data_IF_981901974490
#
_entry.id   IF_981901974490
#
_cell.length_a   1.000
_cell.length_b   1.000
_cell.length_c   1.000
_cell.angle_alpha   90.00
_cell.angle_beta   90.00
_cell.angle_gamma   90.00
#
_symmetry.space_group_name_H-M   'P 1'
#
loop_
_entity.id
_entity.type
_entity.pdbx_description
1 polymer ?
#
# COMPACT_ATOMS: atom_id res chain seq x y z
N UNK A 1 -70.44 7.25 -26.79
CA UNK A 1 -68.69 7.00 -26.67
C UNK A 1 -68.39 7.72 -25.59
N UNK A 2 -68.54 6.41 -24.80
CA UNK A 2 -67.00 6.24 -23.52
C UNK A 2 -66.87 5.08 -23.25
N UNK A 3 -65.31 4.21 -24.00
CA UNK A 3 -65.49 3.02 -23.49
C UNK A 3 -64.97 2.32 -22.17
N UNK A 4 -66.21 1.72 -21.22
CA UNK A 4 -65.70 1.25 -20.13
C UNK A 4 -64.40 0.09 -20.41
N UNK A 5 -63.77 0.96 -20.26
CA UNK A 5 -62.03 0.18 -19.64
C UNK A 5 -62.18 -1.15 -19.09
N UNK A 6 -62.31 -2.51 -19.24
CA UNK A 6 -62.03 -3.90 -19.15
C UNK A 6 -60.75 -4.12 -18.13
N UNK A 7 -60.83 -2.92 -16.93
CA UNK A 7 -59.58 -3.71 -16.01
C UNK A 7 -59.85 -4.63 -15.24
N UNK A 8 -60.68 -5.55 -14.98
CA UNK A 8 -61.07 -6.55 -14.57
C UNK A 8 -60.31 -7.74 -14.89
N UNK A 9 -60.33 -8.12 -16.13
CA UNK A 9 -59.68 -9.86 -17.09
C UNK A 9 -58.48 -9.73 -16.85
N UNK A 10 -57.42 -8.76 -16.71
CA UNK A 10 -55.84 -8.36 -16.89
C UNK A 10 -55.48 -8.31 -15.50
N UNK A 11 -56.21 -8.18 -14.34
CA UNK A 11 -55.17 -8.25 -13.32
C UNK A 11 -54.65 -9.53 -12.64
N UNK A 12 -54.77 -10.52 -12.73
CA UNK A 12 -53.85 -11.44 -12.62
C UNK A 12 -52.85 -11.81 -13.54
N UNK A 13 -52.99 -11.75 -15.03
CA UNK A 13 -51.76 -11.27 -15.77
C UNK A 13 -50.77 -10.43 -15.33
N UNK A 14 -51.38 -9.19 -15.31
CA UNK A 14 -50.86 -8.47 -15.00
C UNK A 14 -49.27 -8.65 -13.56
N UNK A 15 -49.94 -9.71 -12.29
CA UNK A 15 -49.77 -10.06 -11.14
C UNK A 15 -48.63 -10.82 -11.20
N UNK A 16 -49.00 -11.94 -12.12
CA UNK A 16 -47.90 -12.89 -12.59
C UNK A 16 -46.91 -12.37 -13.16
N UNK A 17 -46.76 -10.91 -14.13
CA UNK A 17 -45.55 -10.34 -14.69
C UNK A 17 -45.11 -10.05 -13.97
N UNK A 18 -45.83 -8.64 -13.00
CA UNK A 18 -45.29 -8.29 -11.67
C UNK A 18 -44.08 -9.25 -11.07
N UNK A 19 -44.47 -10.25 -10.69
CA UNK A 19 -43.81 -11.64 -9.39
C UNK A 19 -43.27 -11.67 -10.05
N UNK A 20 -42.71 -12.10 -11.97
CA UNK A 20 -41.71 -12.57 -12.54
C UNK A 20 -40.90 -11.64 -12.88
N UNK A 21 -41.22 -10.17 -13.12
CA UNK A 21 -40.05 -9.31 -12.69
C UNK A 21 -39.98 -9.38 -11.46
N UNK A 22 -40.49 -9.02 -10.63
CA UNK A 22 -39.45 -8.85 -9.02
C UNK A 22 -38.67 -10.16 -8.38
N UNK A 23 -38.70 -11.70 -9.24
CA UNK A 23 -37.99 -12.45 -8.68
C UNK A 23 -37.16 -12.42 -9.87
N UNK A 24 -37.67 -11.89 -10.90
CA UNK A 24 -35.72 -11.45 -11.97
C UNK A 24 -34.93 -10.54 -11.60
N UNK A 25 -35.43 -9.67 -10.78
CA UNK A 25 -34.82 -8.46 -10.29
C UNK A 25 -33.90 -8.93 -8.79
N UNK A 26 -34.60 -9.84 -8.01
CA UNK A 26 -34.25 -10.19 -7.24
C UNK A 26 -33.06 -10.83 -7.64
N UNK A 27 -32.93 -11.89 -8.17
CA UNK A 27 -32.09 -12.90 -8.85
C UNK A 27 -30.82 -11.99 -9.36
N UNK A 28 -31.26 -11.14 -10.25
CA UNK A 28 -29.97 -10.55 -11.13
C UNK A 28 -29.61 -9.62 -10.38
N UNK A 29 -30.26 -9.10 -8.92
CA UNK A 29 -29.84 -7.57 -7.92
C UNK A 29 -29.06 -8.32 -6.75
N UNK A 30 -28.71 -9.40 -6.99
CA UNK A 30 -27.55 -10.20 -6.36
C UNK A 30 -26.16 -9.90 -6.54
N UNK A 31 -25.75 -8.26 -7.26
CA UNK A 31 -24.49 -7.64 -7.50
C UNK A 31 -23.62 -8.32 -6.53
N UNK A 32 -22.68 -8.74 -7.47
CA UNK A 32 -21.39 -9.26 -6.80
C UNK A 32 -21.12 -8.20 -5.71
N UNK A 33 -20.96 -8.96 -4.42
CA UNK A 33 -20.52 -7.77 -3.48
C UNK A 33 -19.14 -7.90 -4.06
N UNK A 34 -18.89 -5.95 -4.42
CA UNK A 34 -17.76 -6.40 -4.63
C UNK A 34 -16.40 -6.16 -3.92
N UNK A 35 -15.55 -6.86 -4.38
CA UNK A 35 -14.67 -7.44 -2.68
C UNK A 35 -14.27 -6.31 -2.49
N UNK A 36 -14.22 -5.33 -1.15
CA UNK A 36 -14.03 -4.17 -1.01
C UNK A 36 -12.68 -4.08 -0.37
N UNK A 37 -11.79 -5.54 -0.37
CA UNK A 37 -10.30 -5.52 0.44
C UNK A 37 -9.97 -6.29 -0.60
N UNK A 38 -8.88 -5.41 -1.48
CA UNK A 38 -7.88 -6.10 -2.20
C UNK A 38 -7.31 -7.18 -0.86
N UNK A 39 -7.49 -8.93 -1.49
CA UNK A 39 -6.45 -9.44 0.06
C UNK A 39 -4.93 -9.47 -0.07
N UNK A 40 -4.44 -8.67 0.60
CA UNK A 40 -2.40 -8.69 0.65
C UNK A 40 -2.10 -9.94 1.40
N UNK A 41 -1.37 -10.42 0.19
CA UNK A 41 -0.16 -11.41 0.90
C UNK A 41 0.11 -10.57 1.92
N UNK A 42 0.51 -11.71 3.30
CA UNK A 42 1.17 -11.52 4.49
C UNK A 42 2.69 -10.78 4.17
N UNK A 43 2.72 -9.81 3.42
CA UNK A 43 3.72 -8.43 3.79
C UNK A 43 3.68 -7.77 3.32
N UNK A 44 4.39 -6.78 4.15
CA UNK A 44 4.05 -5.08 4.33
C UNK A 44 5.80 -4.42 4.02
N UNK A 45 5.71 -3.76 3.01
CA UNK A 45 6.96 -3.00 2.75
C UNK A 45 5.77 -1.29 3.28
N UNK A 46 7.35 -0.98 4.08
CA UNK A 46 6.94 0.50 4.68
C UNK A 46 8.61 1.68 4.11
N UNK A 47 7.80 2.70 3.99
CA UNK A 47 8.88 3.96 3.52
C UNK A 47 9.04 4.41 4.63
N UNK A 48 9.53 5.19 5.46
CA UNK A 48 9.98 6.28 6.45
C UNK A 48 10.53 7.66 5.53
N UNK A 49 9.54 8.91 5.64
CA UNK A 49 10.05 9.81 4.88
C UNK A 49 10.78 10.84 5.39
N UNK A 50 11.35 11.72 5.07
CA UNK A 50 11.43 13.29 5.80
C UNK A 50 9.48 13.70 5.90
N UNK A 51 9.53 15.11 5.95
CA UNK A 51 8.25 15.67 6.11
C UNK A 51 7.97 16.11 5.24
N UNK A 52 8.23 16.09 4.10
CA UNK A 52 7.61 16.32 2.32
C UNK A 52 7.22 15.17 2.38
N UNK A 53 7.08 13.86 3.01
CA UNK A 53 6.30 12.46 2.68
C UNK A 53 6.91 12.12 1.12
N UNK A 54 5.92 11.44 0.74
CA UNK A 54 6.11 11.16 -0.74
C UNK A 54 6.01 11.56 -1.62
N UNK A 55 6.31 13.41 -1.38
CA UNK A 55 6.51 14.39 -2.73
C UNK A 55 7.74 14.43 -2.48
N UNK A 56 8.78 14.09 -1.16
CA UNK A 56 10.13 14.34 -1.16
C UNK A 56 10.91 14.31 -2.22
N UNK A 57 12.31 14.57 -2.66
CA UNK A 57 12.98 14.18 -4.04
C UNK A 57 13.41 12.52 -3.93
N UNK A 58 13.91 11.92 -3.18
CA UNK A 58 13.95 10.69 -2.79
C UNK A 58 12.59 9.99 -2.28
N UNK A 59 11.86 10.38 -2.00
CA UNK A 59 10.61 9.33 -1.67
C UNK A 59 9.79 9.19 -2.66
N UNK A 60 9.48 10.33 -4.03
CA UNK A 60 8.94 10.14 -5.32
C UNK A 60 9.18 8.80 -6.14
N UNK A 61 10.25 8.28 -6.00
CA UNK A 61 10.59 7.27 -6.76
C UNK A 61 10.77 5.75 -6.06
N UNK A 62 11.14 6.01 -4.79
CA UNK A 62 10.83 5.04 -4.02
C UNK A 62 9.36 4.29 -3.51
N UNK A 63 8.65 5.76 -3.43
CA UNK A 63 6.85 5.15 -3.50
C UNK A 63 6.35 4.68 -4.47
N UNK A 64 6.93 5.62 -5.96
CA UNK A 64 6.42 4.65 -7.44
C UNK A 64 6.35 3.66 -7.20
N UNK A 65 7.98 3.09 -7.14
CA UNK A 65 8.06 1.78 -7.15
C UNK A 65 7.63 0.37 -6.19
N UNK A 66 7.20 0.99 -4.95
CA UNK A 66 6.05 0.38 -3.82
C UNK A 66 5.11 0.11 -4.36
N UNK A 67 4.40 1.01 -5.36
CA UNK A 67 3.16 0.96 -5.69
C UNK A 67 3.15 -0.06 -6.82
N UNK A 68 3.89 0.12 -7.89
CA UNK A 68 4.62 -1.08 -8.92
C UNK A 68 4.74 -2.18 -8.31
N UNK A 69 5.09 -2.57 -7.32
CA UNK A 69 5.34 -3.49 -6.79
C UNK A 69 3.55 -4.35 -5.93
N UNK A 70 3.29 -3.48 -5.61
CA UNK A 70 2.23 -4.19 -5.11
C UNK A 70 1.02 -4.46 -5.89
N UNK A 71 1.12 -3.29 -7.12
CA UNK A 71 0.06 -3.30 -8.13
C UNK A 71 0.37 -4.89 -8.64
N UNK A 72 1.80 -5.67 -8.85
CA UNK A 72 2.27 -7.08 -9.63
C UNK A 72 1.80 -8.19 -8.37
N UNK A 73 2.31 -7.75 -7.23
CA UNK A 73 2.25 -8.81 -6.11
C UNK A 73 0.98 -8.77 -5.28
N UNK A 74 0.11 -8.22 -4.95
CA UNK A 74 -0.69 -7.56 -4.35
C UNK A 74 0.31 -7.73 -2.47
N UNK A 75 0.81 -7.15 -2.47
CA UNK A 75 1.62 -6.65 -1.20
C UNK A 75 0.94 -5.53 -0.96
N UNK A 76 1.29 -5.65 0.43
CA UNK A 76 0.87 -3.94 1.28
C UNK A 76 1.81 -2.94 1.02
N UNK A 77 1.53 -2.11 0.48
CA UNK A 77 2.33 -0.65 0.96
C UNK A 77 2.48 0.58 1.75
N UNK A 78 3.02 0.96 2.59
CA UNK A 78 2.85 2.34 3.42
C UNK A 78 3.88 2.91 3.74
N UNK A 79 3.12 4.15 4.02
CA UNK A 79 4.38 5.40 4.35
C UNK A 79 4.18 6.07 5.86
N UNK A 80 5.13 6.45 6.21
CA UNK A 80 4.90 7.32 7.55
C UNK A 80 6.07 8.22 7.51
N UNK A 81 5.42 10.00 7.52
CA UNK A 81 6.61 10.62 7.74
C UNK A 81 7.18 11.56 9.10
N UNK A 82 8.47 11.58 9.00
CA UNK A 82 8.28 12.29 10.38
C UNK A 82 8.18 13.42 10.41
N UNK A 83 7.32 14.14 11.09
CA UNK A 83 6.96 14.70 12.19
C UNK A 83 7.60 15.54 12.58
N UNK A 84 7.75 16.99 12.30
CA UNK A 84 8.82 17.61 13.66
C UNK A 84 9.75 17.79 12.93
N UNK A 85 11.03 17.72 13.92
CA UNK A 85 12.40 18.11 13.92
C UNK A 85 13.17 17.37 13.06
N UNK A 86 13.35 17.22 11.97
CA UNK A 86 14.11 16.16 11.20
C UNK A 86 15.68 15.74 12.19
N UNK A 87 15.72 15.58 13.03
CA UNK A 87 16.49 14.64 13.89
C UNK A 87 16.84 13.24 13.45
N UNK A 88 17.76 12.36 14.03
CA UNK A 88 17.96 10.83 14.29
C UNK A 88 17.17 10.45 15.55
N UNK A 89 17.23 11.37 16.56
CA UNK A 89 16.69 10.76 17.42
C UNK A 89 14.82 11.05 17.61
N UNK A 90 14.23 12.24 16.39
CA UNK A 90 12.67 12.22 16.27
C UNK A 90 12.93 11.37 15.31
N UNK A 91 13.44 10.99 14.63
CA UNK A 91 12.90 10.16 13.21
C UNK A 91 13.13 8.62 14.18
N UNK A 92 13.91 8.51 15.00
CA UNK A 92 14.02 7.17 15.68
C UNK A 92 12.76 6.50 16.39
N UNK A 93 11.95 7.43 16.72
CA UNK A 93 10.46 7.13 17.43
C UNK A 93 9.38 6.78 15.97
N UNK A 94 9.64 7.65 15.01
CA UNK A 94 9.11 6.70 13.86
C UNK A 94 8.77 5.72 13.30
N UNK A 95 10.41 5.25 13.51
CA UNK A 95 11.02 3.89 13.09
C UNK A 95 11.17 3.05 13.65
N UNK A 96 10.90 3.08 14.86
CA UNK A 96 10.34 2.22 16.09
C UNK A 96 8.95 1.62 15.78
N UNK A 97 8.06 2.64 15.94
CA UNK A 97 6.58 1.95 15.27
C UNK A 97 6.58 1.27 13.60
N UNK A 98 7.03 1.88 12.56
CA UNK A 98 7.00 0.66 11.86
C UNK A 98 7.95 -0.49 12.19
N UNK A 99 8.82 -0.94 13.00
CA UNK A 99 9.24 -2.17 13.11
C UNK A 99 8.59 -2.83 14.07
N UNK A 100 7.26 -2.17 15.17
CA UNK A 100 6.26 -2.78 15.74
C UNK A 100 5.50 -2.83 14.63
N UNK A 101 4.87 -2.16 13.56
CA UNK A 101 4.26 -2.23 12.80
C UNK A 101 3.94 -3.74 11.55
N UNK A 102 5.02 -4.68 12.34
CA UNK A 102 5.47 -5.66 11.31
C UNK A 102 6.20 -5.35 9.73
N UNK A 103 6.49 -4.17 9.62
CA UNK A 103 6.94 -3.91 8.18
C UNK A 103 8.09 -5.45 7.88
N UNK A 104 7.74 -5.95 7.26
CA UNK A 104 9.04 -6.53 6.71
C UNK A 104 10.29 -6.27 6.02
N UNK A 105 10.03 -5.35 5.50
CA UNK A 105 10.91 -4.22 4.59
C UNK A 105 11.06 -2.61 4.70
N UNK A 106 11.74 -2.10 5.28
CA UNK A 106 11.96 -0.59 5.57
C UNK A 106 12.53 -0.10 4.73
N UNK A 107 11.68 1.04 3.60
CA UNK A 107 12.67 1.99 2.79
C UNK A 107 13.12 3.23 3.66
N UNK A 108 13.55 3.83 3.30
CA UNK A 108 14.46 5.20 4.14
C UNK A 108 14.76 6.12 3.21
N UNK A 109 13.71 7.22 3.39
CA UNK A 109 14.22 8.82 1.88
C UNK A 109 14.36 9.63 3.23
N UNK A 110 15.61 10.16 3.10
CA UNK A 110 16.08 11.35 3.55
C UNK A 110 16.79 11.30 4.65
N UNK A 111 17.69 12.13 4.83
CA UNK A 111 18.77 12.19 6.19
C UNK A 111 18.59 11.77 7.51
N UNK A 112 17.27 12.69 8.07
CA UNK A 112 16.43 12.10 9.22
C UNK A 112 16.17 10.38 9.45
N UNK A 113 15.30 9.79 8.58
CA UNK A 113 15.31 8.56 8.34
C UNK A 113 16.29 7.43 8.79
N UNK A 114 17.59 7.99 7.75
CA UNK A 114 18.34 6.97 7.41
C UNK A 114 19.33 7.35 8.58
N UNK A 115 19.52 8.10 9.08
CA UNK A 115 20.27 8.43 10.65
C UNK A 115 20.20 7.56 11.61
N UNK A 116 18.23 7.03 11.96
CA UNK A 116 17.56 7.00 12.68
C UNK A 116 17.54 5.58 12.82
N UNK A 117 17.63 4.75 11.27
CA UNK A 117 18.36 3.47 11.31
C UNK A 117 19.78 2.97 11.56
N UNK A 118 20.89 4.01 11.01
CA UNK A 118 21.81 4.14 11.35
C UNK A 118 22.19 3.62 13.32
N UNK A 119 21.26 4.75 13.63
CA UNK A 119 21.69 4.82 15.26
C UNK A 119 20.87 3.72 16.11
N UNK A 120 19.58 2.96 15.15
CA UNK A 120 18.81 1.85 15.89
C UNK A 120 18.98 0.90 15.60
N UNK A 121 19.69 0.37 14.44
CA UNK A 121 20.26 -0.92 13.77
C UNK A 121 20.52 -2.14 14.36
N UNK A 122 21.33 -2.29 15.59
CA UNK A 122 21.60 -2.99 16.54
C UNK A 122 20.21 -2.96 17.47
N UNK A 123 19.21 -2.49 17.70
CA UNK A 123 17.96 -2.34 18.31
C UNK A 123 17.15 -3.42 17.44
N UNK A 124 17.10 -3.35 16.35
CA UNK A 124 16.25 -4.07 15.38
C UNK A 124 17.30 -5.23 14.24
N UNK A 125 17.56 -6.31 14.80
CA UNK A 125 18.88 -7.07 13.87
C UNK A 125 17.77 -7.59 12.50
N UNK A 126 16.64 -7.84 13.09
CA UNK A 126 16.00 -8.80 12.21
C UNK A 126 15.03 -8.16 11.18
N UNK A 127 15.48 -6.39 11.43
CA UNK A 127 14.39 -5.88 10.06
C UNK A 127 15.31 -5.58 9.18
N UNK A 128 15.29 -5.34 8.29
CA UNK A 128 15.80 -4.92 6.80
C UNK A 128 15.31 -3.60 6.64
N UNK A 129 16.69 -2.72 6.51
CA UNK A 129 16.59 -1.35 5.92
C UNK A 129 16.88 -1.02 4.94
N UNK A 130 15.91 -0.09 3.76
CA UNK A 130 17.13 0.05 2.71
C UNK A 130 16.91 1.78 2.46
N UNK A 131 17.73 2.12 2.66
CA UNK A 131 18.17 3.53 2.69
C UNK A 131 18.48 4.41 1.03
N UNK A 132 18.31 5.20 0.81
CA UNK A 132 18.10 5.65 -0.47
C UNK A 132 19.14 6.55 -0.66
N UNK A 133 19.82 7.23 -1.46
CA UNK A 133 20.86 8.28 -1.19
C UNK A 133 22.20 7.73 -1.53
N UNK A 134 22.96 8.26 -0.98
CA UNK A 134 24.44 8.81 -0.55
C UNK A 134 24.76 8.02 0.38
N UNK A 135 25.38 6.73 0.24
CA UNK A 135 26.15 5.90 1.26
C UNK A 135 27.22 6.34 2.03
N UNK A 136 27.51 6.05 3.41
CA UNK A 136 28.18 7.12 4.31
C UNK A 136 29.44 6.13 4.34
N UNK A 137 30.45 5.72 5.00
CA UNK A 137 31.78 5.37 4.82
C UNK A 137 31.32 4.36 6.15
N UNK A 138 30.62 4.48 6.98
CA UNK A 138 30.49 3.33 8.18
C UNK A 138 28.71 3.12 7.87
N UNK A 139 28.83 1.60 7.46
CA UNK A 139 27.82 0.85 7.54
C UNK A 139 27.03 0.04 8.69
N UNK A 140 25.77 -0.34 8.37
CA UNK A 140 25.58 -1.06 9.30
C UNK A 140 24.71 -2.87 8.64
N UNK A 141 25.21 -4.05 8.94
CA UNK A 141 24.75 -5.28 8.81
C UNK A 141 23.42 -5.50 7.93
N UNK A 142 22.60 -5.06 8.96
CA UNK A 142 20.90 -4.83 8.09
C UNK A 142 20.63 -3.23 7.08
N UNK A 143 21.02 -2.67 7.00
CA UNK A 143 21.20 -1.36 6.55
C UNK A 143 21.61 -1.77 4.95
N UNK A 144 21.06 -1.28 3.37
CA UNK A 144 21.56 -1.42 2.21
C UNK A 144 20.99 -0.59 1.66
N UNK A 145 22.11 -0.32 0.60
CA UNK A 145 22.07 1.57 -0.12
C UNK A 145 21.33 1.38 -1.21
N UNK A 146 20.45 2.01 -2.09
CA UNK A 146 19.69 2.02 -2.93
C UNK A 146 20.45 3.24 -3.91
N UNK A 147 21.57 3.58 -4.65
CA UNK A 147 21.60 4.72 -5.63
C UNK A 147 21.18 4.72 -6.88
N UNK A 148 22.01 5.32 -8.07
CA UNK A 148 21.32 5.73 -9.36
C UNK A 148 20.55 6.47 -10.02
N UNK A 149 19.92 7.04 -10.96
CA UNK A 149 19.11 7.44 -11.24
C UNK A 149 17.76 7.50 -10.98
N UNK A 150 16.69 8.54 -11.33
CA UNK A 150 15.42 8.03 -10.19
C UNK A 150 14.80 6.71 -11.05
N UNK A 151 14.71 6.55 -12.26
CA UNK A 151 14.54 5.54 -12.57
C UNK A 151 14.78 3.81 -12.24
N UNK A 152 16.69 4.08 -11.82
CA UNK A 152 17.29 2.81 -11.36
C UNK A 152 16.62 2.72 -9.61
N UNK A 153 16.86 3.60 -9.01
CA UNK A 153 15.54 3.96 -7.63
C UNK A 153 14.76 2.86 -8.06
N UNK A 154 13.51 3.31 -8.24
CA UNK A 154 11.96 3.15 -8.59
C UNK A 154 11.97 1.75 -9.17
N UNK A 155 12.70 1.16 -10.34
CA UNK A 155 13.12 -0.49 -10.50
C UNK A 155 13.80 -1.06 -9.22
N UNK A 156 14.95 -0.74 -8.83
CA UNK A 156 15.28 -1.59 -7.50
C UNK A 156 14.36 -1.71 -6.61
N UNK A 157 13.63 -0.92 -6.27
CA UNK A 157 12.53 -0.56 -4.91
C UNK A 157 11.47 -1.73 -5.76
N UNK A 158 10.92 -1.72 -6.54
CA UNK A 158 10.06 -2.75 -7.12
C UNK A 158 10.67 -4.26 -7.10
N UNK A 159 11.82 -4.81 -7.96
CA UNK A 159 12.41 -5.36 -7.65
C UNK A 159 12.30 -6.02 -6.33
N UNK A 160 13.21 -5.40 -5.12
CA UNK A 160 13.61 -5.61 -3.86
C UNK A 160 12.27 -6.23 -3.45
N UNK A 161 10.71 -5.76 -3.49
CA UNK A 161 9.74 -6.05 -2.85
C UNK A 161 9.05 -7.41 -3.48
N UNK A 162 9.65 -7.43 -4.42
CA UNK A 162 8.94 -8.66 -5.42
C UNK A 162 9.47 -9.43 -5.03
N UNK A 163 10.90 -9.49 -4.87
CA UNK A 163 12.32 -10.89 -4.54
C UNK A 163 11.64 -11.03 -2.71
N UNK A 164 11.62 -10.19 -2.39
CA UNK A 164 11.05 -10.39 -0.64
C UNK A 164 10.15 -11.21 -0.50
N UNK A 165 9.01 -10.77 -1.22
CA UNK A 165 7.12 -11.30 -0.84
C UNK A 165 7.58 -13.00 -1.96
N UNK A 166 8.22 -13.09 -2.52
CA UNK A 166 8.56 -14.12 -3.50
C UNK A 166 9.25 -15.36 -2.26
N UNK A 167 9.34 -15.24 -1.35
CA UNK A 167 10.41 -16.00 -0.32
C UNK A 167 9.50 -16.38 1.15
N UNK A 168 8.15 -15.81 0.92
CA UNK A 168 7.27 -15.83 1.75
C UNK A 168 6.26 -16.75 1.40
#
# INVERSE_FOLDING_TARGET
MTSAIQWRRWGPVVAVVVAVLAVVIWITAKGEEQPRARQYKAFTSCLLTDDRGVAGDLAVQVWSGMQDASLATRTKVEYLSVIGPQTADNAGTYLASLAQFHCDLVFLAGAAPTSAALAGAARFPDQRFIAVGDRPAEGRPNVTWLGGSSQDVRRAVSSAIREAAGRD
#
